data_IF_752856624064
#
_entry.id   IF_752856624064
#
_cell.length_a   1.000
_cell.length_b   1.000
_cell.length_c   1.000
_cell.angle_alpha   90.00
_cell.angle_beta   90.00
_cell.angle_gamma   90.00
#
_symmetry.space_group_name_H-M   'P 1'
#
loop_
_entity.id
_entity.type
_entity.pdbx_description
1 polymer ?
#
# COMPACT_ATOMS: atom_id res chain seq x y z
N UNK A 1 14.20 13.43 4.26
CA UNK A 1 13.00 13.90 5.07
C UNK A 1 12.46 11.64 4.38
N UNK A 2 12.53 10.83 5.66
CA UNK A 2 12.30 9.80 5.19
C UNK A 2 11.18 9.20 5.07
N UNK A 3 10.71 8.13 4.55
CA UNK A 3 9.48 7.41 4.06
C UNK A 3 8.44 7.93 4.76
N UNK A 4 8.32 7.83 6.53
CA UNK A 4 7.44 7.84 7.83
C UNK A 4 7.07 9.45 7.42
N UNK A 5 8.15 10.26 7.59
CA UNK A 5 8.37 11.58 7.58
C UNK A 5 7.36 11.88 5.85
N UNK A 6 7.93 11.65 4.97
CA UNK A 6 6.73 11.75 4.05
C UNK A 6 5.54 11.55 3.56
N UNK A 7 5.15 10.64 4.35
CA UNK A 7 4.01 9.81 4.31
C UNK A 7 2.57 10.69 6.09
N UNK A 8 3.37 10.84 6.61
CA UNK A 8 2.92 11.57 7.63
C UNK A 8 2.34 12.96 7.09
N UNK A 9 3.83 13.34 6.51
CA UNK A 9 3.74 14.77 5.57
C UNK A 9 2.34 14.96 4.63
N UNK A 10 2.36 14.10 4.06
CA UNK A 10 1.26 14.54 2.84
C UNK A 10 -0.09 13.93 3.58
N UNK A 11 0.04 13.14 4.43
CA UNK A 11 -1.39 12.74 4.96
C UNK A 11 -2.02 13.95 5.89
N UNK A 12 -0.70 14.54 6.06
CA UNK A 12 -1.49 15.97 7.17
C UNK A 12 -1.91 17.46 5.89
N UNK A 13 -1.10 17.01 5.21
CA UNK A 13 -1.54 18.39 4.21
C UNK A 13 -2.82 17.97 3.13
N UNK A 14 -2.58 16.60 2.71
CA UNK A 14 -4.38 16.40 1.77
C UNK A 14 -5.53 16.23 3.05
N UNK A 15 -5.33 16.03 4.47
CA UNK A 15 -5.80 15.54 5.36
C UNK A 15 -6.34 14.27 4.69
N UNK A 16 -5.90 13.25 4.82
CA UNK A 16 -6.26 11.99 3.85
C UNK A 16 -5.49 10.75 4.44
N UNK A 17 -5.93 10.01 4.76
CA UNK A 17 -5.65 8.32 4.57
C UNK A 17 -5.97 7.82 3.16
N UNK A 18 -5.96 8.05 2.39
CA UNK A 18 -6.33 7.26 1.10
C UNK A 18 -4.97 6.83 0.44
N UNK A 19 -4.87 5.57 0.05
CA UNK A 19 -4.07 5.59 -0.89
C UNK A 19 -4.32 4.61 -2.47
N UNK A 20 -3.89 5.62 -3.29
CA UNK A 20 -4.61 5.20 -4.65
C UNK A 20 -4.08 4.14 -5.26
N UNK A 21 -4.01 2.72 -5.24
CA UNK A 21 -3.54 2.37 -6.18
C UNK A 21 -3.95 2.33 -7.52
N UNK A 22 -2.67 2.11 -8.26
CA UNK A 22 -2.73 2.03 -9.98
C UNK A 22 -2.44 0.60 -10.66
N UNK A 23 -3.15 -0.03 -10.77
CA UNK A 23 -3.42 -1.45 -10.87
C UNK A 23 -4.01 -1.51 -12.49
N UNK A 24 -3.38 -0.65 -13.53
CA UNK A 24 -3.63 -0.19 -14.56
C UNK A 24 -4.35 -1.88 -16.04
N UNK A 25 -5.46 -1.87 -16.20
CA UNK A 25 -6.16 -2.77 -16.48
C UNK A 25 -7.05 -2.23 -17.82
N UNK A 26 -6.06 -2.34 -18.95
CA UNK A 26 -6.44 -1.99 -20.38
C UNK A 26 -7.92 -2.06 -21.04
N UNK A 27 -8.58 -3.25 -20.82
CA UNK A 27 -9.97 -3.60 -20.71
C UNK A 27 -10.82 -3.01 -20.66
N UNK A 28 -10.53 -2.45 -19.03
CA UNK A 28 -11.60 -1.36 -18.89
C UNK A 28 -11.22 0.25 -19.20
N UNK A 29 -10.41 0.60 -19.76
CA UNK A 29 -9.85 2.08 -20.47
C UNK A 29 -11.30 2.25 -21.02
N UNK A 30 -11.81 3.74 -20.98
CA UNK A 30 -12.32 4.44 -21.86
C UNK A 30 -12.59 4.07 -23.38
N UNK A 31 -13.04 4.08 -24.15
CA UNK A 31 -13.13 3.14 -25.98
C UNK A 31 -12.50 4.25 -26.29
N UNK A 32 -12.55 5.92 -26.26
CA UNK A 32 -11.59 6.75 -26.50
C UNK A 32 -9.56 6.08 -26.63
N UNK A 33 -9.38 5.89 -25.35
CA UNK A 33 -8.21 5.22 -24.54
C UNK A 33 -7.85 3.84 -25.55
N UNK A 34 -9.15 3.19 -25.60
CA UNK A 34 -8.65 1.43 -26.18
C UNK A 34 -8.08 1.81 -27.46
N UNK A 35 -8.02 2.35 -28.04
CA UNK A 35 -8.06 2.73 -29.53
C UNK A 35 -6.53 3.26 -30.03
N UNK A 36 -5.95 3.64 -28.54
CA UNK A 36 -4.41 3.69 -28.54
C UNK A 36 -3.54 2.84 -27.95
N UNK A 37 -1.77 2.54 -29.00
CA UNK A 37 -1.28 1.97 -28.59
C UNK A 37 -1.09 1.72 -27.05
N UNK A 38 -1.37 0.33 -26.59
CA UNK A 38 -1.42 -0.15 -25.31
C UNK A 38 -0.52 0.76 -23.96
N UNK A 39 0.74 0.92 -24.31
CA UNK A 39 1.67 1.30 -23.20
C UNK A 39 1.41 2.85 -23.08
N UNK A 40 0.96 3.49 -24.28
CA UNK A 40 0.37 5.12 -24.51
C UNK A 40 -0.88 4.92 -23.67
N UNK A 41 -1.84 3.98 -23.95
CA UNK A 41 -2.67 4.27 -23.07
C UNK A 41 -2.91 4.13 -21.61
N UNK A 42 -2.05 3.29 -21.12
CA UNK A 42 -1.63 3.02 -19.60
C UNK A 42 -1.24 4.47 -19.07
N UNK A 43 -0.18 4.69 -19.70
CA UNK A 43 0.66 6.02 -19.16
C UNK A 43 -0.55 7.30 -19.22
N UNK A 44 -1.59 7.54 -20.26
CA UNK A 44 -2.29 8.73 -20.47
C UNK A 44 -3.63 8.48 -18.86
N UNK A 45 -3.92 7.12 -19.02
CA UNK A 45 -4.82 6.63 -18.35
C UNK A 45 -4.38 7.20 -16.89
N UNK A 46 -3.42 6.35 -16.15
CA UNK A 46 -2.50 6.60 -15.10
C UNK A 46 -2.06 8.04 -14.68
N UNK A 47 -1.65 8.77 -15.50
CA UNK A 47 -1.67 10.50 -15.67
C UNK A 47 -2.39 10.93 -15.02
N UNK A 48 -3.63 11.01 -15.84
CA UNK A 48 -5.09 11.47 -16.05
C UNK A 48 -5.54 11.05 -14.01
N UNK A 49 -5.10 9.72 -13.26
CA UNK A 49 -6.00 9.35 -12.28
C UNK A 49 -4.84 10.15 -11.64
N UNK A 50 -3.67 10.16 -11.63
CA UNK A 50 -2.92 11.03 -10.37
C UNK A 50 -3.09 12.40 -10.31
N UNK A 51 -3.37 12.63 -11.82
CA UNK A 51 -3.42 14.37 -11.31
C UNK A 51 -4.70 14.53 -10.89
N UNK A 52 -5.95 13.71 -11.12
CA UNK A 52 -6.90 13.71 -10.37
C UNK A 52 -7.27 14.03 -9.20
N UNK A 53 -6.27 12.60 -9.00
CA UNK A 53 -6.63 12.70 -7.38
C UNK A 53 -5.41 12.87 -6.19
N UNK A 54 -4.66 13.52 -6.94
CA UNK A 54 -3.03 14.03 -5.71
C UNK A 54 -3.66 15.29 -5.00
N UNK A 55 -4.46 15.54 -4.58
CA UNK A 55 -5.43 16.58 -3.63
C UNK A 55 -5.65 15.47 -2.77
N UNK A 56 -5.95 14.95 -2.81
CA UNK A 56 -6.91 13.68 -1.90
C UNK A 56 -6.28 12.67 -0.94
N UNK A 57 -5.21 12.03 -1.76
CA UNK A 57 -4.56 10.80 -1.28
C UNK A 57 -3.08 11.22 -0.26
N UNK A 58 -2.58 9.93 0.51
CA UNK A 58 -1.55 10.33 1.34
C UNK A 58 -0.03 9.34 0.64
N UNK A 59 -0.94 8.58 -0.40
CA UNK A 59 0.09 7.57 -1.42
C UNK A 59 -0.04 7.77 -2.45
N UNK A 60 0.58 7.21 -3.40
CA UNK A 60 0.24 6.20 -4.72
C UNK A 60 1.28 4.70 -4.46
N UNK A 61 0.24 3.74 -4.82
CA UNK A 61 0.70 2.28 -4.69
C UNK A 61 0.69 1.90 -6.26
N UNK A 62 1.47 2.16 -7.09
CA UNK A 62 1.61 0.98 -8.34
C UNK A 62 1.89 -0.40 -7.88
N UNK A 63 1.44 -0.97 -8.34
CA UNK A 63 1.43 -2.57 -8.55
C UNK A 63 2.49 -3.05 -9.34
N UNK A 64 3.68 -3.29 -9.35
CA UNK A 64 4.88 -4.07 -10.38
C UNK A 64 4.04 -5.03 -11.41
N UNK A 65 3.79 -5.69 -10.95
CA UNK A 65 2.79 -6.89 -11.84
C UNK A 65 2.24 -6.38 -13.08
N UNK A 66 0.93 -5.22 -13.23
CA UNK A 66 0.54 -4.73 -14.18
C UNK A 66 0.91 -3.77 -15.40
N UNK A 67 2.63 -3.69 -14.76
CA UNK A 67 3.62 -2.72 -15.89
C UNK A 67 4.34 -4.32 -16.23
N UNK A 68 4.90 -5.21 -15.62
CA UNK A 68 5.52 -6.54 -16.21
C UNK A 68 4.77 -6.90 -17.47
N UNK A 69 3.24 -7.21 -16.67
CA UNK A 69 2.94 -7.91 -18.28
C UNK A 69 2.38 -7.43 -19.29
N UNK A 70 3.03 -5.82 -19.16
CA UNK A 70 3.16 -5.28 -20.48
C UNK A 70 3.72 -5.78 -21.65
N UNK A 71 4.90 -6.89 -21.35
CA UNK A 71 6.40 -7.40 -22.16
C UNK A 71 7.41 -6.17 -22.09
N UNK A 72 8.30 -5.87 -23.16
CA UNK A 72 9.77 -5.65 -23.00
C UNK A 72 9.52 -3.75 -22.33
N UNK A 73 8.17 -3.38 -23.25
CA UNK A 73 8.12 -2.15 -23.01
C UNK A 73 7.27 -1.45 -21.07
N UNK A 74 6.90 -2.43 -20.70
CA UNK A 74 5.82 -2.70 -19.26
C UNK A 74 7.12 -1.04 -18.23
N UNK A 75 8.28 -1.34 -18.57
CA UNK A 75 9.08 -1.07 -17.08
C UNK A 75 9.69 0.62 -17.24
N UNK A 76 9.44 0.97 -18.97
CA UNK A 76 9.66 2.08 -19.20
C UNK A 76 8.54 2.57 -19.13
N UNK A 77 6.67 2.25 -19.26
CA UNK A 77 5.68 2.70 -19.10
C UNK A 77 5.86 3.18 -17.25
N UNK A 78 6.39 1.76 -16.61
CA UNK A 78 6.31 1.57 -14.94
C UNK A 78 6.73 3.37 -14.46
N UNK A 79 8.09 3.60 -15.05
CA UNK A 79 8.86 4.61 -14.75
C UNK A 79 8.20 5.94 -15.45
N UNK A 80 7.68 6.15 -16.54
CA UNK A 80 6.64 7.04 -17.08
C UNK A 80 5.92 7.15 -16.00
N UNK A 81 5.14 6.37 -15.70
CA UNK A 81 3.93 7.02 -14.90
C UNK A 81 4.50 7.58 -12.78
N UNK A 82 5.45 6.52 -12.52
CA UNK A 82 6.04 7.00 -11.65
C UNK A 82 6.65 8.43 -11.53
N UNK A 83 7.30 9.01 -12.99
CA UNK A 83 7.84 10.57 -12.92
C UNK A 83 6.37 11.55 -12.99
N UNK A 84 5.25 11.36 -13.20
CA UNK A 84 3.82 11.80 -13.07
C UNK A 84 3.50 12.19 -11.42
N UNK A 85 4.24 11.27 -10.73
CA UNK A 85 3.59 11.89 -9.37
C UNK A 85 4.53 12.83 -8.74
N UNK A 86 3.66 13.47 -8.32
CA UNK A 86 4.32 14.93 -7.63
C UNK A 86 4.88 14.27 -6.01
N UNK A 87 6.09 14.87 -6.17
CA UNK A 87 7.32 14.57 -5.91
C UNK A 87 6.99 14.61 -4.00
N UNK A 88 6.24 15.27 -3.75
CA UNK A 88 6.05 15.49 -2.20
C UNK A 88 5.00 14.19 -1.74
N UNK A 89 4.32 13.47 -2.74
CA UNK A 89 3.32 12.84 -2.45
C UNK A 89 4.54 11.07 -2.34
N UNK A 90 4.40 10.25 -1.26
CA UNK A 90 5.08 9.01 -1.34
C UNK A 90 4.15 8.30 -2.26
N UNK A 91 5.54 7.07 -3.02
CA UNK A 91 5.25 6.33 -3.45
C UNK A 91 5.84 5.10 -3.15
N UNK A 92 4.81 3.83 -2.81
CA UNK A 92 4.82 2.76 -2.38
C UNK A 92 4.58 1.33 -3.43
N UNK A 93 5.64 0.71 -3.90
CA UNK A 93 5.76 -0.38 -5.10
C UNK A 93 5.02 -1.40 -4.15
N UNK A 94 3.88 -1.60 -5.08
CA UNK A 94 3.28 -3.07 -4.64
C UNK A 94 4.48 -4.34 -5.00
N UNK A 95 4.95 -4.84 -5.12
CA UNK A 95 5.81 -5.72 -5.79
C UNK A 95 6.27 -7.17 -4.49
N UNK A 96 5.88 -7.08 -3.70
CA UNK A 96 5.47 -8.13 -2.57
C UNK A 96 7.17 -9.08 -2.88
N UNK A 97 8.25 -8.54 -2.89
CA UNK A 97 9.88 -9.18 -3.26
C UNK A 97 9.89 -10.02 -2.10
N UNK A 98 10.86 -11.19 -2.37
CA UNK A 98 11.28 -12.04 -1.40
C UNK A 98 12.39 -12.68 -1.99
N UNK A 99 13.74 -12.30 -1.80
CA UNK A 99 14.53 -13.56 -2.11
C UNK A 99 15.77 -13.55 -0.92
N UNK A 100 17.00 -14.09 -1.64
CA UNK A 100 17.91 -14.01 -0.22
C UNK A 100 19.50 -13.33 -0.90
N UNK A 101 19.61 -12.84 -0.05
CA UNK A 101 21.76 -11.94 -0.01
C UNK A 101 21.47 -11.22 -1.11
N UNK A 102 22.62 -11.61 -2.24
CA UNK A 102 22.24 -10.77 -3.19
C UNK A 102 21.26 -10.35 -4.03
N UNK A 103 20.46 -11.48 -4.70
CA UNK A 103 19.25 -10.94 -5.37
C UNK A 103 18.27 -10.01 -4.22
N UNK A 104 18.32 -9.79 -3.62
CA UNK A 104 17.47 -9.36 -2.23
C UNK A 104 17.95 -8.11 -2.89
N UNK A 105 19.61 -7.83 -2.59
CA UNK A 105 19.86 -6.40 -2.93
C UNK A 105 19.81 -5.88 -4.07
N UNK A 106 19.62 -6.54 -4.89
CA UNK A 106 19.31 -6.14 -6.97
C UNK A 106 18.34 -5.74 -6.70
N UNK A 107 16.92 -6.37 -6.16
CA UNK A 107 15.56 -5.96 -6.30
C UNK A 107 15.35 -4.56 -5.41
N UNK A 108 16.36 -4.75 -4.04
CA UNK A 108 16.52 -3.33 -3.14
C UNK A 108 16.86 -1.69 -4.21
N UNK A 109 18.25 -2.05 -4.68
CA UNK A 109 18.87 -1.05 -5.98
C UNK A 109 17.85 -0.81 -6.94
N UNK A 110 16.90 -2.13 -7.62
CA UNK A 110 16.53 -1.84 -8.80
C UNK A 110 15.36 -0.74 -8.36
N UNK A 111 14.26 -0.79 -6.79
CA UNK A 111 12.98 0.17 -6.36
C UNK A 111 13.70 1.59 -5.53
N UNK A 112 14.58 1.37 -5.15
CA UNK A 112 14.99 2.30 -4.40
C UNK A 112 16.10 3.14 -5.28
N UNK A 113 16.84 2.85 -6.31
CA UNK A 113 17.72 3.53 -6.52
C UNK A 113 17.24 3.71 -7.91
N UNK A 114 17.11 2.52 -9.02
CA UNK A 114 16.83 2.76 -10.46
C UNK A 114 15.40 3.54 -10.30
N UNK A 115 14.03 3.19 -9.96
CA UNK A 115 13.00 3.44 -9.75
C UNK A 115 12.77 4.96 -9.06
N UNK A 116 13.48 5.21 -7.54
CA UNK A 116 13.30 5.97 -6.81
C UNK A 116 11.85 6.42 -5.89
N UNK A 117 11.47 5.43 -6.23
CA UNK A 117 10.71 4.61 -5.21
C UNK A 117 11.08 5.23 -3.29
N UNK A 118 9.81 5.23 -2.71
CA UNK A 118 9.47 5.59 -1.46
C UNK A 118 9.56 4.10 -0.45
N UNK A 119 9.07 3.47 -1.21
CA UNK A 119 8.90 2.43 -0.25
C UNK A 119 8.18 1.01 -0.74
N UNK A 120 8.49 -0.13 -0.43
CA UNK A 120 8.48 -1.34 -1.30
C UNK A 120 7.45 -2.52 -0.46
N UNK A 121 6.84 -3.22 -0.98
CA UNK A 121 6.19 -4.31 0.07
C UNK A 121 6.86 -5.16 -0.50
N UNK A 122 7.14 -6.23 0.83
CA UNK A 122 8.10 -7.43 1.01
C UNK A 122 7.66 -8.12 2.02
N UNK A 123 7.97 -9.63 1.06
CA UNK A 123 7.72 -10.82 1.97
C UNK A 123 8.46 -11.47 2.82
N UNK A 124 8.16 -11.23 4.52
CA UNK A 124 8.96 -12.17 5.37
C UNK A 124 9.34 -13.42 5.49
N UNK A 125 8.61 -14.29 4.66
CA UNK A 125 8.69 -15.59 5.09
C UNK A 125 9.97 -16.28 4.75
N UNK A 126 11.06 -15.77 4.33
CA UNK A 126 12.46 -16.08 4.17
C UNK A 126 13.24 -15.67 5.02
N UNK A 127 12.79 -14.94 6.40
CA UNK A 127 13.24 -14.11 7.69
C UNK A 127 13.78 -13.17 6.97
N UNK A 128 14.65 -12.63 8.15
CA UNK A 128 15.19 -11.25 8.55
C UNK A 128 16.55 -11.12 6.89
N UNK A 129 17.44 -12.12 7.18
CA UNK A 129 18.33 -11.85 6.01
C UNK A 129 17.80 -11.76 4.26
N UNK A 130 16.55 -12.06 4.05
CA UNK A 130 15.85 -11.70 3.08
C UNK A 130 15.16 -9.81 3.11
N UNK A 131 15.22 -9.71 3.75
CA UNK A 131 14.35 -8.27 4.42
C UNK A 131 15.66 -7.13 4.70
N UNK A 132 16.51 -7.81 5.04
CA UNK A 132 17.68 -6.71 5.54
C UNK A 132 18.24 -6.04 4.52
N UNK A 133 18.43 -6.88 3.11
CA UNK A 133 18.92 -5.81 2.23
C UNK A 133 18.54 -4.37 1.95
N UNK A 134 16.88 -4.32 1.90
CA UNK A 134 15.49 -3.38 2.17
C UNK A 134 16.04 -2.42 2.79
N UNK A 135 15.77 -3.13 4.32
CA UNK A 135 15.80 -2.02 5.84
C UNK A 135 17.37 -1.64 5.54
N UNK A 136 18.26 -1.92 4.70
CA UNK A 136 19.55 -1.11 4.74
C UNK A 136 19.13 0.37 4.00
N UNK A 137 18.26 0.67 3.58
CA UNK A 137 18.01 2.08 3.38
C UNK A 137 17.31 2.87 4.22
N UNK A 138 16.97 3.22 5.24
CA UNK A 138 16.89 3.75 6.31
C UNK A 138 15.67 4.67 5.98
N UNK A 139 16.14 6.00 5.03
CA UNK A 139 15.40 6.77 4.57
C UNK A 139 14.14 6.23 3.22
N UNK A 140 14.16 4.80 3.22
CA UNK A 140 13.41 4.15 2.69
C UNK A 140 12.16 3.22 3.63
N UNK A 141 10.80 2.95 3.23
CA UNK A 141 9.88 2.56 3.25
C UNK A 141 10.02 0.82 3.01
N UNK A 142 10.01 -0.31 4.10
CA UNK A 142 9.95 -1.91 3.32
C UNK A 142 8.35 -1.84 4.44
N UNK A 143 7.63 -2.59 3.88
CA UNK A 143 5.94 -2.64 4.05
C UNK A 143 6.00 -4.06 3.64
N UNK A 144 5.83 -5.05 5.16
CA UNK A 144 5.87 -6.71 4.91
C UNK A 144 4.43 -7.24 5.29
N UNK A 145 4.58 -8.16 4.28
CA UNK A 145 2.85 -8.98 4.64
C UNK A 145 3.16 -9.16 6.29
N UNK A 146 1.76 -9.40 6.46
CA UNK A 146 1.55 -9.91 7.99
C UNK A 146 0.57 -10.64 8.01
N UNK A 147 -0.93 -9.69 7.80
CA UNK A 147 -2.34 -10.65 7.74
C UNK A 147 -2.45 -9.95 6.35
N UNK A 148 -3.10 -10.93 5.03
CA UNK A 148 -3.35 -10.95 3.79
C UNK A 148 -5.02 -10.47 3.96
N UNK A 149 -5.76 -10.57 2.80
CA UNK A 149 -7.61 -9.94 2.75
C UNK A 149 -7.50 -11.03 1.89
N UNK A 150 -6.92 -11.92 1.22
CA UNK A 150 -7.11 -13.18 0.29
C UNK A 150 -7.76 -14.62 1.25
N UNK A 151 -8.99 -15.00 1.08
CA UNK A 151 -9.26 -16.08 1.75
C UNK A 151 -8.61 -17.45 2.04
N UNK A 152 -7.06 -17.83 1.54
CA UNK A 152 -6.66 -18.99 1.10
C UNK A 152 -5.52 -18.25 2.57
N UNK A 153 -5.54 -16.96 3.00
CA UNK A 153 -4.06 -16.63 4.23
C UNK A 153 -4.72 -17.24 5.08
N UNK A 154 -5.51 -17.60 5.33
CA UNK A 154 -5.46 -18.80 6.50
C UNK A 154 -5.31 -20.16 6.76
N UNK A 155 -4.70 -20.49 5.42
CA UNK A 155 -3.74 -21.83 5.43
C UNK A 155 -2.50 -21.59 5.95
N UNK A 156 -1.80 -20.57 6.47
CA UNK A 156 -0.64 -20.39 6.78
C UNK A 156 -0.76 -19.28 8.05
N UNK A 157 -0.98 -17.97 8.02
CA UNK A 157 -1.33 -16.77 8.98
C UNK A 157 -1.98 -17.29 10.03
N UNK A 158 -3.41 -18.01 10.20
CA UNK A 158 -3.96 -18.35 11.20
C UNK A 158 -3.77 -19.66 11.87
N UNK A 159 -2.65 -20.27 11.55
CA UNK A 159 -1.71 -21.36 12.43
C UNK A 159 -1.44 -21.02 13.93
N UNK A 160 -2.20 -21.62 14.77
CA UNK A 160 -2.12 -21.38 16.23
C UNK A 160 -0.27 -21.89 16.25
N UNK A 161 0.63 -21.29 17.34
CA UNK A 161 1.89 -21.40 17.35
C UNK A 161 2.14 -21.16 19.08
N UNK A 162 2.42 -22.67 19.39
CA UNK A 162 2.66 -22.35 21.03
C UNK A 162 4.15 -21.40 21.26
N UNK A 163 4.20 -20.52 21.98
CA UNK A 163 5.44 -19.92 22.25
C UNK A 163 5.64 -20.72 23.17
N UNK A 164 7.18 -19.87 23.81
CA UNK A 164 8.01 -20.85 25.15
C UNK A 164 7.49 -19.89 26.25
N UNK A 165 6.84 -19.12 26.48
CA UNK A 165 6.21 -18.43 27.55
C UNK A 165 4.80 -19.55 27.84
N UNK A 166 4.48 -20.18 26.83
CA UNK A 166 3.43 -21.14 27.37
C UNK A 166 1.43 -20.57 26.52
N UNK A 167 1.92 -19.58 26.20
CA UNK A 167 1.17 -18.67 25.14
C UNK A 167 0.73 -18.95 23.38
N UNK A 168 -0.43 -19.58 22.97
CA UNK A 168 -0.68 -19.76 21.93
C UNK A 168 -0.98 -18.79 20.87
N UNK A 169 -0.77 -18.36 19.83
CA UNK A 169 -0.41 -17.04 19.55
C UNK A 169 -0.83 -17.26 17.72
N UNK A 170 -1.37 -17.09 17.11
CA UNK A 170 -1.39 -16.73 15.65
C UNK A 170 -0.31 -17.03 14.87
N UNK A 171 0.18 -17.37 13.62
CA UNK A 171 1.24 -16.58 13.19
C UNK A 171 1.18 -15.37 12.80
N UNK A 172 0.34 -14.69 12.44
CA UNK A 172 0.24 -13.23 11.73
C UNK A 172 0.84 -12.24 13.09
N UNK A 173 0.31 -12.81 14.24
CA UNK A 173 0.81 -12.19 15.57
C UNK A 173 2.35 -12.17 15.44
N UNK A 174 2.86 -13.33 15.87
CA UNK A 174 4.08 -13.74 15.55
C UNK A 174 5.46 -13.07 14.57
N UNK A 175 4.70 -12.78 13.22
CA UNK A 175 5.12 -12.57 12.20
C UNK A 175 5.25 -10.99 12.45
N UNK A 176 3.72 -10.02 13.36
CA UNK A 176 4.12 -8.72 13.60
C UNK A 176 5.32 -8.39 14.38
N UNK A 177 5.38 -9.29 15.62
CA UNK A 177 6.37 -9.31 16.69
C UNK A 177 7.46 -8.94 15.90
N UNK A 178 8.28 -10.02 15.24
CA UNK A 178 9.21 -10.00 14.56
C UNK A 178 9.62 -9.22 13.61
N UNK A 179 8.55 -8.23 12.64
CA UNK A 179 9.19 -7.24 12.09
C UNK A 179 9.22 -5.72 13.25
N UNK A 180 8.32 -6.13 14.41
CA UNK A 180 9.09 -5.14 15.07
C UNK A 180 9.96 -4.86 15.84
N UNK A 181 10.86 -6.03 15.90
CA UNK A 181 11.97 -6.27 16.27
C UNK A 181 13.20 -5.88 15.34
N UNK A 182 12.63 -5.95 14.42
CA UNK A 182 13.47 -5.52 12.73
C UNK A 182 13.35 -4.03 12.40
N UNK A 183 12.21 -3.58 13.48
CA UNK A 183 12.44 -2.03 12.74
C UNK A 183 13.19 -0.82 13.88
N UNK A 184 14.73 -1.23 13.55
CA UNK A 184 15.67 -0.84 14.65
C UNK A 184 15.67 0.66 13.95
N UNK A 185 15.73 0.83 12.43
CA UNK A 185 15.88 1.82 11.93
C UNK A 185 14.68 2.73 11.56
N UNK A 186 13.36 2.23 12.28
CA UNK A 186 12.29 3.08 11.76
C UNK A 186 11.28 3.43 10.60
N UNK A 187 11.63 2.17 9.61
CA UNK A 187 11.74 1.87 8.63
C UNK A 187 10.73 0.99 7.81
N UNK A 188 10.42 0.23 9.00
CA UNK A 188 8.93 -1.06 8.80
C UNK A 188 7.53 -0.42 9.12
N UNK A 189 7.18 -1.30 8.26
CA UNK A 189 5.77 -1.16 8.07
C UNK A 189 4.43 -2.69 7.82
N UNK A 190 3.81 -2.51 8.02
CA UNK A 190 2.85 -3.97 7.40
C UNK A 190 1.90 -3.40 6.70
N UNK A 191 1.63 -4.88 5.66
CA UNK A 191 0.52 -5.39 5.11
C UNK A 191 -0.69 -6.14 5.90
N UNK A 192 -1.95 -5.14 6.32
CA UNK A 192 -2.96 -5.89 7.18
C UNK A 192 -4.06 -6.09 6.10
N UNK A 193 -4.82 -6.90 5.69
CA UNK A 193 -5.82 -6.82 5.23
C UNK A 193 -7.31 -6.14 5.62
N UNK A 194 -8.34 -5.21 5.07
CA UNK A 194 -9.71 -4.69 5.48
C UNK A 194 -10.29 -5.86 5.89
N UNK A 195 -10.64 -6.68 5.46
CA UNK A 195 -11.54 -7.91 5.64
C UNK A 195 -11.02 -8.44 7.17
N UNK A 196 -10.51 -8.01 8.36
CA UNK A 196 -9.87 -8.76 8.99
C UNK A 196 -9.72 -7.46 10.41
N UNK A 197 -10.92 -6.64 10.33
CA UNK A 197 -10.91 -5.50 11.92
C UNK A 197 -10.30 -6.03 12.86
N UNK A 198 -10.35 -6.90 13.68
CA UNK A 198 -10.42 -7.70 15.16
C UNK A 198 -9.04 -7.81 14.69
N UNK A 199 -7.96 -8.43 13.45
CA UNK A 199 -6.83 -8.67 13.57
C UNK A 199 -5.62 -7.60 13.50
N UNK A 200 -6.51 -6.39 12.85
CA UNK A 200 -5.78 -5.23 12.39
C UNK A 200 -5.72 -4.39 13.58
N UNK A 201 -6.71 -4.43 14.62
CA UNK A 201 -6.51 -4.05 16.09
C UNK A 201 -5.70 -4.77 16.94
N UNK A 202 -5.49 -6.18 16.81
CA UNK A 202 -4.32 -7.15 17.21
C UNK A 202 -2.81 -6.21 17.46
N UNK A 203 -2.75 -6.00 15.57
CA UNK A 203 -1.48 -5.58 15.32
C UNK A 203 -1.24 -4.44 15.65
N UNK A 204 -2.15 -3.86 15.37
CA UNK A 204 -2.09 -1.73 15.81
C UNK A 204 -1.52 -2.27 17.49
N UNK A 205 -2.02 -3.03 18.01
CA UNK A 205 -1.59 -2.98 19.48
C UNK A 205 -0.47 -3.73 19.86
N UNK A 206 0.51 -4.28 19.20
CA UNK A 206 1.88 -5.10 18.80
C UNK A 206 2.89 -4.08 17.64
N UNK A 207 2.20 -3.34 17.14
CA UNK A 207 2.99 -2.26 16.40
C UNK A 207 2.52 -0.71 16.36
N UNK A 208 2.65 0.10 17.86
CA UNK A 208 1.56 1.04 17.79
C UNK A 208 2.26 2.05 17.03
N UNK A 209 3.01 2.24 16.53
CA UNK A 209 3.92 3.36 15.89
C UNK A 209 4.38 2.79 14.16
N UNK A 210 4.18 1.95 13.28
CA UNK A 210 4.14 1.57 12.49
C UNK A 210 3.28 2.09 12.14
N UNK A 211 3.45 2.41 9.85
CA UNK A 211 2.23 1.82 9.01
C UNK A 211 1.99 1.12 8.54
N UNK A 212 1.04 1.31 8.93
CA UNK A 212 0.68 0.23 8.31
C UNK A 212 -0.67 0.05 6.72
N UNK A 213 -0.23 -0.47 5.88
CA UNK A 213 -0.91 -0.81 4.50
C UNK A 213 -2.45 -1.60 4.79
N UNK A 214 -3.54 -0.73 4.26
CA UNK A 214 -4.75 -1.75 4.37
C UNK A 214 -5.43 -1.55 3.28
N UNK A 215 -5.10 -3.15 2.40
CA UNK A 215 -5.51 -3.54 1.28
C UNK A 215 -7.19 -4.12 1.63
N UNK A 216 -8.07 -3.87 0.39
CA UNK A 216 -9.13 -4.59 0.30
C UNK A 216 -10.61 -3.80 0.98
N UNK A 217 -10.36 -2.55 1.00
CA UNK A 217 -11.36 -1.77 1.31
C UNK A 217 -11.99 -1.52 0.33
N UNK A 218 -13.66 -1.90 0.28
CA UNK A 218 -14.62 -1.70 -0.89
C UNK A 218 -14.77 -2.91 -1.39
N UNK A 219 -13.78 -3.04 -3.32
CA UNK A 219 -14.13 -4.19 -3.78
C UNK A 219 -14.05 -5.65 -3.26
N UNK A 220 -13.14 -6.17 -1.67
CA UNK A 220 -12.83 -6.94 -1.63
C UNK A 220 -14.13 -6.91 -0.39
N UNK A 221 -15.20 -6.37 0.36
CA UNK A 221 -15.88 -6.09 0.96
C UNK A 221 -15.29 -5.56 2.97
N UNK A 222 -14.19 -5.04 2.80
CA UNK A 222 -14.20 -4.33 3.98
C UNK A 222 -14.83 -3.63 4.14
N UNK A 223 -14.86 -3.76 6.17
CA UNK A 223 -15.65 -2.29 6.48
C UNK A 223 -14.70 -1.09 6.45
N UNK A 224 -14.60 -0.14 5.80
CA UNK A 224 -14.03 1.28 5.78
C UNK A 224 -13.94 1.54 7.16
N UNK A 225 -14.94 2.08 7.86
CA UNK A 225 -15.11 2.32 8.98
C UNK A 225 -14.30 1.87 9.81
N UNK A 226 -14.85 0.45 10.62
CA UNK A 226 -13.64 -0.42 11.32
C UNK A 226 -12.52 -0.46 10.67
N UNK A 227 -12.02 -0.71 9.12
CA UNK A 227 -10.37 -0.59 9.03
C UNK A 227 -10.02 0.59 9.24
N UNK A 228 -10.63 1.93 9.42
CA UNK A 228 -9.71 2.98 9.82
C UNK A 228 -9.33 3.06 11.60
N UNK A 229 -10.69 2.98 12.15
CA UNK A 229 -10.66 2.79 13.49
C UNK A 229 -9.41 1.79 14.11
N UNK A 230 -9.55 0.44 13.56
CA UNK A 230 -8.33 -0.52 13.99
C UNK A 230 -7.17 -0.07 13.34
N UNK A 231 -7.08 0.32 12.44
CA UNK A 231 -5.86 0.72 11.71
C UNK A 231 -4.57 2.26 12.25
N UNK A 232 -6.00 3.24 12.55
CA UNK A 232 -5.08 4.59 12.87
C UNK A 232 -3.94 3.85 14.31
N UNK A 233 -3.06 4.82 14.28
CA UNK A 233 -2.58 5.09 16.09
C UNK A 233 -3.21 6.10 16.72
N UNK A 234 -2.88 6.45 18.05
CA UNK A 234 -3.16 6.76 18.96
C UNK A 234 -3.76 8.82 18.59
N UNK A 235 -2.79 8.88 17.87
CA UNK A 235 -2.90 10.18 17.09
C UNK A 235 -3.83 10.56 15.48
N UNK A 236 -4.57 9.08 15.17
CA UNK A 236 -5.56 9.14 14.09
C UNK A 236 -4.65 8.78 12.92
N UNK A 237 -3.48 8.57 12.96
CA UNK A 237 -2.39 8.84 11.93
C UNK A 237 -1.81 7.04 11.69
N UNK A 238 -1.08 7.36 10.53
CA UNK A 238 -0.21 5.51 9.97
C UNK A 238 -1.19 4.54 9.42
N UNK A 239 -2.52 4.84 9.26
CA UNK A 239 -3.07 3.79 8.27
C UNK A 239 -2.75 4.42 7.06
N UNK A 240 -2.70 3.10 5.96
CA UNK A 240 -2.75 3.55 4.93
C UNK A 240 -3.66 2.86 3.89
N UNK A 241 -5.23 3.41 3.80
CA UNK A 241 -5.95 2.48 3.17
C UNK A 241 -6.05 2.30 1.18
N UNK A 242 -5.63 1.49 1.15
CA UNK A 242 -5.46 1.10 -0.26
C UNK A 242 -6.70 1.14 -0.99
N UNK A 243 -6.66 1.98 -1.79
CA UNK A 243 -8.34 1.57 -2.69
C UNK A 243 -7.51 1.71 -4.29
N UNK A 244 -8.04 0.80 -5.12
CA UNK A 244 -7.65 0.75 -6.46
C UNK A 244 -8.91 0.77 -7.52
N UNK A 245 -9.73 -0.39 -7.55
CA UNK A 245 -10.85 -0.28 -8.47
C UNK A 245 -12.21 0.54 -8.78
N UNK A 246 -12.40 0.86 -7.76
CA UNK A 246 -13.29 1.75 -7.58
C UNK A 246 -12.93 2.96 -7.80
N UNK A 247 -11.98 3.90 -7.60
CA UNK A 247 -11.64 5.02 -7.65
C UNK A 247 -11.15 4.83 -9.39
N UNK A 248 -10.04 3.77 -9.99
CA UNK A 248 -9.59 3.72 -11.08
C UNK A 248 -10.93 3.72 -12.27
N UNK A 249 -11.55 2.84 -12.03
CA UNK A 249 -13.08 2.55 -12.58
C UNK A 249 -14.39 2.86 -12.15
N UNK A 250 -13.98 4.42 -11.89
CA UNK A 250 -15.52 5.25 -11.57
C UNK A 250 -16.39 5.65 -12.72
N UNK A 251 -16.30 5.46 -13.60
CA UNK A 251 -16.68 5.98 -14.98
C UNK A 251 -15.38 4.93 -16.25
N UNK A 252 -16.72 3.93 -16.81
CA UNK A 252 -16.35 3.82 -18.54
C UNK A 252 -16.16 4.70 -19.50
N UNK A 253 -16.56 6.33 -19.03
CA UNK A 253 -16.58 7.15 -20.37
C UNK A 253 -15.40 7.83 -19.84
N UNK A 254 -15.22 9.22 -21.16
CA UNK A 254 -14.17 10.07 -20.66
C UNK A 254 -13.97 10.87 -19.77
N UNK A 255 -15.48 10.72 -18.86
CA UNK A 255 -15.24 11.28 -17.80
C UNK A 255 -14.27 10.65 -16.53
N UNK A 256 -13.60 9.87 -16.82
CA UNK A 256 -13.19 8.75 -16.19
C UNK A 256 -12.37 9.28 -14.98
N UNK A 257 -11.35 10.59 -15.30
CA UNK A 257 -10.55 11.46 -14.87
C UNK A 257 -11.16 11.91 -13.35
N UNK A 258 -12.55 12.66 -14.04
CA UNK A 258 -13.45 13.28 -12.85
C UNK A 258 -14.60 12.37 -11.94
N UNK A 259 -15.13 11.28 -12.80
CA UNK A 259 -15.52 10.40 -11.61
C UNK A 259 -14.60 10.01 -10.51
N UNK A 260 -12.98 9.35 -10.83
CA UNK A 260 -11.82 9.22 -10.23
C UNK A 260 -11.92 10.38 -8.98
N UNK A 261 -11.75 11.43 -9.23
CA UNK A 261 -11.64 12.46 -8.53
C UNK A 261 -12.58 12.57 -7.38
N UNK A 262 -13.89 12.72 -7.64
CA UNK A 262 -15.28 12.92 -7.16
C UNK A 262 -14.60 11.34 -6.03
N UNK A 263 -14.85 10.38 -6.84
CA UNK A 263 -15.03 9.07 -5.65
C UNK A 263 -13.66 9.28 -4.51
N UNK A 264 -12.48 9.53 -5.16
CA UNK A 264 -11.71 9.97 -4.01
C UNK A 264 -11.76 10.57 -3.01
N UNK A 265 -12.23 12.00 -3.35
CA UNK A 265 -12.54 12.92 -2.55
C UNK A 265 -13.88 12.21 -1.84
N UNK A 266 -14.98 11.28 -1.61
CA UNK A 266 -15.93 10.76 -1.27
C UNK A 266 -14.97 9.90 -0.55
N UNK A 267 -14.34 8.68 -0.50
CA UNK A 267 -13.72 8.45 0.42
C UNK A 267 -12.74 8.92 1.62
N UNK A 268 -11.95 9.46 0.94
CA UNK A 268 -10.98 10.83 1.72
C UNK A 268 -11.94 11.41 2.94
N UNK A 269 -13.14 11.69 2.49
CA UNK A 269 -13.59 12.01 3.85
C UNK A 269 -14.65 11.04 4.39
N UNK A 270 -15.19 10.17 4.33
CA UNK A 270 -15.89 9.33 5.02
C UNK A 270 -14.35 8.31 5.78
N UNK A 271 -13.09 8.19 5.18
CA UNK A 271 -12.08 7.84 6.62
C UNK A 271 -11.46 8.92 7.27
N UNK A 272 -12.03 10.12 7.33
CA UNK A 272 -12.04 11.23 7.97
C UNK A 272 -13.20 11.20 9.13
N UNK A 273 -14.35 10.83 8.33
CA UNK A 273 -15.42 10.86 9.50
C UNK A 273 -15.27 9.66 10.71
N UNK A 274 -14.65 8.25 10.15
CA UNK A 274 -14.25 7.57 10.71
C UNK A 274 -13.38 7.61 11.66
N UNK A 275 -12.49 8.37 11.42
CA UNK A 275 -11.22 8.55 12.57
C UNK A 275 -11.59 9.55 13.06
N UNK A 276 -12.23 10.23 13.46
CA UNK A 276 -13.18 11.34 14.46
C UNK A 276 -13.55 11.04 15.35
N UNK A 277 -14.82 9.56 15.11
CA UNK A 277 -15.43 8.37 16.17
C UNK A 277 -14.44 8.12 16.95
N UNK A 278 -12.87 7.65 17.09
CA UNK A 278 -12.29 6.57 17.33
C UNK A 278 -12.01 7.76 18.25
N UNK A 279 -11.34 8.58 18.36
CA UNK A 279 -10.39 9.56 19.63
C UNK A 279 -11.57 10.33 20.88
N UNK A 280 -12.75 10.08 20.83
CA UNK A 280 -13.44 10.61 21.81
C UNK A 280 -12.94 9.78 23.34
N UNK A 281 -12.79 10.69 24.07
CA UNK A 281 -12.33 9.69 25.24
C UNK A 281 -13.15 8.57 26.50
#
# INVERSE_FOLDING_TARGET
MNFVEKLLAASRQHNSLLCVGLDPEHKCFPPSLQKSPKEQAVIRFCQSIIEATAPYVCAFKPNIAFFEALGPGGMQVFQAVLSSIPAHIPVIVDAKRGDLGNTARHYATAVFDIYGCDAVTVNPYLGYDSVAPFLAYPDKGVILLCRTSNPSARDFQDLLIQQEDGRTRPLYEIVAQRIRSWNVAGNCGLVVGATYPQELQSIRAICPDMPILIPGVGSQGGDLAASVQAGVDSQGERAILAVSRSILYASNGDDYADAAKEEARILRDRMNAARTIGTQP
#
